data_IF_675096906992
#
_entry.id   IF_675096906992
#
_cell.length_a   1.000
_cell.length_b   1.000
_cell.length_c   1.000
_cell.angle_alpha   90.00
_cell.angle_beta   90.00
_cell.angle_gamma   90.00
#
_symmetry.space_group_name_H-M   'P 1'
#
loop_
_entity.id
_entity.type
_entity.pdbx_description
1 polymer ?
#
# COMPACT_ATOMS: atom_id res chain seq x y z
N UNK A 1 61.79 18.53 -11.61
CA UNK A 1 62.91 18.35 -11.29
C UNK A 1 62.78 17.45 -9.72
N UNK A 2 62.91 15.91 -9.67
CA UNK A 2 63.43 15.14 -9.20
C UNK A 2 62.61 14.97 -7.80
N UNK A 3 61.94 13.94 -7.12
CA UNK A 3 62.29 12.36 -7.33
C UNK A 3 62.44 12.05 -5.94
N UNK A 4 61.83 10.90 -5.54
CA UNK A 4 61.01 10.15 -6.07
C UNK A 4 60.72 8.64 -4.99
N UNK A 5 59.91 8.06 -5.95
CA UNK A 5 59.51 6.70 -4.85
C UNK A 5 60.71 5.79 -4.68
N UNK A 6 60.51 5.32 -3.45
CA UNK A 6 61.31 4.07 -2.63
C UNK A 6 60.15 3.15 -2.01
N UNK A 7 59.61 1.97 -2.06
CA UNK A 7 60.56 0.45 -2.19
C UNK A 7 59.78 -0.13 -0.92
N UNK A 8 58.68 -1.06 -1.35
CA UNK A 8 58.31 -2.44 -1.10
C UNK A 8 59.22 -2.88 0.88
N UNK A 9 58.45 -3.14 1.63
CA UNK A 9 58.29 -4.76 1.54
C UNK A 9 57.16 -5.38 1.91
N UNK A 10 57.65 -6.71 0.86
CA UNK A 10 56.85 -7.74 1.12
C UNK A 10 56.92 -8.70 2.43
N UNK A 11 56.46 -9.60 2.79
CA UNK A 11 56.42 -10.87 3.09
C UNK A 11 54.96 -11.49 4.29
N UNK A 12 53.87 -11.89 3.96
CA UNK A 12 53.58 -13.29 4.65
C UNK A 12 52.40 -13.62 3.76
N UNK A 13 52.50 -14.41 2.73
CA UNK A 13 52.29 -15.65 2.91
C UNK A 13 50.95 -16.76 2.78
N UNK A 14 50.49 -17.14 1.91
CA UNK A 14 49.76 -18.26 1.68
C UNK A 14 48.30 -18.79 2.94
N UNK A 15 47.31 -18.66 1.92
CA UNK A 15 46.55 -20.58 1.95
C UNK A 15 45.43 -20.31 0.96
N UNK A 16 45.01 -20.94 -0.17
CA UNK A 16 44.17 -21.32 -0.80
C UNK A 16 43.97 -20.69 -1.78
N UNK A 17 44.34 -20.15 -2.67
CA UNK A 17 43.51 -20.27 -4.01
C UNK A 17 43.40 -21.93 -4.84
N UNK A 18 42.39 -22.94 -4.53
CA UNK A 18 42.53 -23.71 -5.49
C UNK A 18 41.21 -24.35 -5.69
N UNK A 19 40.73 -24.03 -6.73
CA UNK A 19 39.18 -24.04 -7.48
C UNK A 19 39.28 -23.47 -8.61
N UNK A 20 39.65 -22.77 -9.46
CA UNK A 20 39.05 -22.59 -10.68
C UNK A 20 39.65 -23.07 -11.82
N UNK A 21 39.13 -24.19 -11.87
CA UNK A 21 39.34 -24.60 -13.44
C UNK A 21 39.17 -26.39 -13.34
N UNK A 22 37.47 -26.56 -13.67
CA UNK A 22 37.18 -27.89 -14.34
C UNK A 22 36.00 -27.42 -14.62
N UNK A 23 35.96 -27.91 -16.05
CA UNK A 23 35.22 -28.38 -16.79
C UNK A 23 33.49 -27.25 -17.16
N UNK A 24 33.86 -26.95 -18.54
CA UNK A 24 33.06 -26.28 -19.55
C UNK A 24 31.90 -27.23 -19.96
N UNK A 25 30.32 -27.24 -20.48
CA UNK A 25 29.51 -27.77 -21.08
C UNK A 25 28.64 -29.19 -20.59
N UNK A 26 27.56 -28.41 -20.39
CA UNK A 26 26.37 -29.06 -20.93
C UNK A 26 25.54 -28.61 -21.12
N UNK A 27 24.63 -28.12 -22.10
CA UNK A 27 23.76 -28.07 -22.79
C UNK A 27 22.00 -27.86 -22.23
N UNK A 28 20.98 -26.59 -22.53
CA UNK A 28 20.05 -26.74 -22.95
C UNK A 28 19.43 -27.56 -22.76
N UNK A 29 17.97 -27.77 -22.09
CA UNK A 29 16.85 -29.14 -22.03
C UNK A 29 16.50 -29.37 -20.70
N UNK A 30 15.67 -29.07 -19.69
CA UNK A 30 14.62 -29.72 -19.30
C UNK A 30 14.11 -29.28 -17.89
N UNK A 31 12.74 -28.42 -18.56
CA UNK A 31 12.16 -27.69 -17.61
C UNK A 31 10.77 -27.85 -17.82
N UNK A 32 10.09 -28.99 -18.64
CA UNK A 32 8.74 -29.50 -19.50
C UNK A 32 8.57 -30.66 -18.92
N UNK A 33 8.66 -31.08 -17.39
CA UNK A 33 8.34 -32.68 -17.43
C UNK A 33 8.27 -32.41 -15.60
N UNK A 34 7.14 -31.37 -15.09
CA UNK A 34 6.68 -32.26 -13.35
C UNK A 34 5.02 -31.24 -13.64
N UNK A 35 4.36 -31.38 -14.89
CA UNK A 35 3.47 -31.74 -15.07
C UNK A 35 2.66 -33.20 -14.78
N UNK A 36 3.07 -34.25 -14.43
CA UNK A 36 2.13 -35.53 -14.83
C UNK A 36 2.81 -36.18 -13.39
N UNK A 37 2.09 -36.19 -12.25
CA UNK A 37 1.88 -37.78 -11.33
C UNK A 37 1.48 -36.88 -9.96
N UNK A 38 0.46 -36.68 -9.67
CA UNK A 38 -0.45 -37.22 -8.26
C UNK A 38 -1.75 -36.94 -8.76
N UNK A 39 -2.19 -37.94 -9.19
CA UNK A 39 -3.61 -38.40 -9.36
C UNK A 39 -3.88 -39.96 -8.84
N UNK A 40 -4.40 -39.91 -7.80
CA UNK A 40 -5.38 -41.05 -6.99
C UNK A 40 -4.56 -42.26 -6.21
N UNK A 41 -4.71 -42.24 -4.81
CA UNK A 41 -5.34 -43.27 -4.15
C UNK A 41 -5.41 -42.78 -2.35
N UNK A 42 -6.57 -42.92 -2.22
CA UNK A 42 -6.98 -42.99 -0.21
C UNK A 42 -8.63 -43.26 -0.14
N UNK A 43 -9.05 -44.56 -0.07
CA UNK A 43 -10.20 -45.35 0.34
C UNK A 43 -10.36 -45.73 1.66
N UNK A 44 -10.77 -45.53 2.44
CA UNK A 44 -11.45 -46.39 3.36
C UNK A 44 -10.06 -46.34 4.98
N UNK A 45 -11.14 -45.58 5.94
CA UNK A 45 -11.39 -46.48 7.26
C UNK A 45 -11.95 -46.13 8.73
N UNK A 46 -12.94 -46.35 9.20
CA UNK A 46 -13.59 -45.80 10.42
C UNK A 46 -12.69 -45.13 11.17
N UNK A 47 -13.40 -44.62 12.69
CA UNK A 47 -14.50 -45.25 13.49
C UNK A 47 -14.57 -44.27 14.67
N UNK A 48 -15.99 -43.78 14.98
CA UNK A 48 -16.20 -43.42 16.69
C UNK A 48 -16.21 -42.57 16.70
N UNK A 49 -17.03 -41.68 17.50
CA UNK A 49 -18.62 -42.26 18.05
C UNK A 49 -18.80 -41.20 19.01
N UNK A 50 -19.99 -40.43 18.58
CA UNK A 50 -20.72 -39.25 19.35
C UNK A 50 -21.19 -39.46 20.65
N UNK A 51 -20.45 -39.53 21.75
CA UNK A 51 -21.45 -39.44 22.94
C UNK A 51 -22.05 -38.35 23.58
N UNK A 52 -23.55 -38.93 23.61
CA UNK A 52 -24.27 -37.20 23.71
C UNK A 52 -24.16 -37.12 25.75
N UNK A 53 -24.00 -35.76 25.73
CA UNK A 53 -24.77 -35.13 27.12
C UNK A 53 -24.57 -33.84 26.94
N UNK A 54 -25.64 -32.88 27.35
CA UNK A 54 -26.83 -33.15 28.19
C UNK A 54 -27.05 -31.88 28.21
N UNK A 55 -28.11 -31.55 28.07
CA UNK A 55 -29.04 -30.29 28.43
C UNK A 55 -28.73 -29.82 30.26
N UNK A 56 -28.35 -28.93 30.42
CA UNK A 56 -28.93 -28.26 32.02
C UNK A 56 -28.79 -26.61 31.47
N UNK A 57 -29.81 -26.20 31.51
CA UNK A 57 -30.23 -24.65 31.75
C UNK A 57 -30.42 -23.88 32.67
N UNK A 58 -29.23 -22.40 32.71
CA UNK A 58 -29.78 -21.83 33.69
C UNK A 58 -29.51 -20.24 32.92
N UNK A 59 -30.58 -20.34 32.84
CA UNK A 59 -30.78 -18.05 32.59
C UNK A 59 -30.30 -17.90 33.74
N UNK A 60 -29.13 -16.48 33.64
CA UNK A 60 -29.00 -15.29 34.21
C UNK A 60 -29.58 -14.28 33.12
N UNK A 61 -31.05 -13.37 33.33
CA UNK A 61 -31.20 -12.38 32.55
C UNK A 61 -30.06 -11.02 33.38
N UNK A 62 -29.88 -9.88 32.25
CA UNK A 62 -29.22 -8.67 32.57
C UNK A 62 -29.87 -8.08 33.24
N UNK A 63 -29.47 -7.65 34.04
CA UNK A 63 -29.58 -6.66 35.46
C UNK A 63 -29.19 -5.08 34.32
N UNK A 64 -30.18 -4.67 34.26
CA UNK A 64 -30.82 -2.75 34.30
C UNK A 64 -30.32 -1.70 33.20
N UNK A 65 -30.80 -1.22 32.38
CA UNK A 65 -30.58 -0.26 31.66
C UNK A 65 -30.48 0.96 32.31
N UNK A 66 -29.93 1.89 31.98
CA UNK A 66 -29.52 3.60 32.39
C UNK A 66 -31.20 4.28 32.15
N UNK A 67 -31.61 4.81 33.41
CA UNK A 67 -32.70 6.09 33.63
C UNK A 67 -33.20 6.28 32.11
N UNK A 68 -34.26 6.40 32.17
CA UNK A 68 -35.23 7.26 31.48
C UNK A 68 -34.81 8.52 31.60
N UNK A 69 -34.17 9.45 29.93
CA UNK A 69 -34.74 11.15 29.82
C UNK A 69 -35.68 10.98 29.12
N UNK A 70 -36.89 11.97 29.24
CA UNK A 70 -37.65 11.66 28.57
C UNK A 70 -37.60 12.19 27.23
N UNK A 71 -38.20 11.37 26.26
CA UNK A 71 -38.49 11.86 24.76
C UNK A 71 -39.61 11.49 24.57
N UNK A 72 -40.62 13.07 25.10
CA UNK A 72 -41.74 12.83 24.74
C UNK A 72 -42.07 12.85 22.91
N UNK A 73 -42.94 11.23 23.02
CA UNK A 73 -43.22 11.29 21.33
C UNK A 73 -44.21 12.04 21.35
N UNK A 74 -44.51 13.28 20.88
CA UNK A 74 -45.51 13.76 20.17
C UNK A 74 -45.41 13.35 18.80
N UNK A 75 -46.48 12.93 19.20
CA UNK A 75 -47.03 12.24 17.80
C UNK A 75 -47.41 13.60 17.36
N UNK A 76 -46.51 14.55 16.30
CA UNK A 76 -46.87 15.46 15.61
C UNK A 76 -47.67 14.29 14.61
N UNK A 77 -49.28 14.73 14.74
CA UNK A 77 -50.18 14.59 13.44
C UNK A 77 -49.50 14.90 12.43
N UNK A 78 -49.79 14.39 11.20
CA UNK A 78 -49.30 15.20 10.04
C UNK A 78 -50.47 16.81 9.60
N UNK A 79 -49.96 17.28 10.57
CA UNK A 79 -50.57 18.67 10.59
C UNK A 79 -49.75 19.47 8.95
N UNK A 80 -50.24 19.13 7.88
CA UNK A 80 -50.30 20.47 7.14
C UNK A 80 -50.84 21.97 7.42
N UNK A 81 -49.91 22.38 8.37
CA UNK A 81 -49.49 23.82 8.60
C UNK A 81 -49.77 24.59 7.31
N UNK A 82 -50.90 24.79 6.83
CA UNK A 82 -50.62 25.46 5.35
C UNK A 82 -50.86 27.13 5.56
N UNK A 83 -49.66 27.59 6.34
CA UNK A 83 -49.62 29.12 6.23
C UNK A 83 -48.49 29.57 4.88
N UNK A 84 -49.72 30.05 3.59
CA UNK A 84 -48.93 30.38 2.65
C UNK A 84 -49.21 29.90 1.54
N UNK A 85 -49.02 30.21 0.12
CA UNK A 85 -49.10 29.42 -0.93
C UNK A 85 -47.79 28.87 -1.26
N UNK A 86 -46.89 28.81 -0.43
CA UNK A 86 -45.48 27.94 -0.94
C UNK A 86 -45.59 26.33 -0.32
N UNK A 87 -45.36 25.79 -0.72
CA UNK A 87 -45.59 24.08 -0.52
C UNK A 87 -44.09 24.00 0.26
N UNK A 88 -43.75 23.87 1.41
CA UNK A 88 -42.57 23.70 2.26
C UNK A 88 -42.33 22.38 1.93
N UNK A 89 -41.94 21.96 0.92
CA UNK A 89 -41.74 20.31 0.92
C UNK A 89 -40.51 20.20 1.56
N UNK A 90 -40.72 18.65 2.41
CA UNK A 90 -39.73 17.81 3.07
C UNK A 90 -37.79 18.55 3.05
N UNK A 91 -37.67 19.16 3.44
CA UNK A 91 -36.05 19.62 2.97
C UNK A 91 -35.33 18.11 3.16
N UNK A 92 -35.08 17.64 2.07
CA UNK A 92 -34.13 16.12 2.64
C UNK A 92 -33.26 15.99 3.43
N UNK A 93 -33.12 15.27 4.06
CA UNK A 93 -31.81 15.19 4.93
C UNK A 93 -30.39 15.38 4.38
N UNK A 94 -29.75 16.72 4.30
CA UNK A 94 -28.33 16.25 3.57
C UNK A 94 -27.58 15.78 4.44
N UNK A 95 -27.62 14.49 3.60
CA UNK A 95 -25.71 13.79 3.75
C UNK A 95 -24.43 14.30 4.08
N UNK A 96 -24.69 15.66 5.09
CA UNK A 96 -22.84 16.27 5.09
C UNK A 96 -21.58 15.43 4.82
N UNK A 97 -21.51 14.94 3.79
CA UNK A 97 -20.17 13.74 3.62
C UNK A 97 -18.78 15.08 4.44
N UNK A 98 -18.26 14.52 5.09
CA UNK A 98 -17.03 15.19 5.68
C UNK A 98 -16.07 15.07 4.44
N UNK A 99 -15.14 15.77 4.34
CA UNK A 99 -14.54 16.10 3.03
C UNK A 99 -13.10 15.24 3.15
N UNK A 100 -12.82 13.72 2.75
CA UNK A 100 -12.06 13.10 3.07
C UNK A 100 -10.38 13.48 2.84
N UNK A 101 -10.15 14.69 3.17
CA UNK A 101 -8.57 15.48 3.14
C UNK A 101 -7.37 14.25 3.88
N UNK A 102 -6.52 14.23 3.82
CA UNK A 102 -4.94 13.83 4.03
C UNK A 102 -5.07 14.44 5.25
N UNK A 103 -5.50 13.51 6.37
CA UNK A 103 -4.62 13.71 7.67
C UNK A 103 -3.37 13.72 8.15
N UNK A 104 -2.47 14.77 8.90
CA UNK A 104 -1.50 14.00 9.48
C UNK A 104 -1.80 13.39 10.95
N UNK A 105 -1.63 12.16 10.76
CA UNK A 105 -1.63 10.78 11.99
C UNK A 105 -0.14 10.39 11.83
N UNK A 106 -0.47 9.55 13.22
CA UNK A 106 0.94 8.69 13.62
C UNK A 106 0.49 7.19 12.79
N UNK A 107 1.65 6.51 12.36
CA UNK A 107 1.54 5.65 11.08
C UNK A 107 0.81 5.62 9.64
N UNK A 108 0.70 7.17 9.40
CA UNK A 108 0.44 7.49 7.83
C UNK A 108 1.83 7.55 7.05
N UNK A 109 2.11 7.01 6.26
CA UNK A 109 2.98 7.25 5.14
C UNK A 109 3.20 8.18 4.37
N UNK A 110 4.72 8.80 4.36
CA UNK A 110 5.03 9.97 3.75
C UNK A 110 5.86 9.69 2.73
N UNK A 111 6.02 10.66 1.35
CA UNK A 111 6.48 10.54 0.80
C UNK A 111 7.51 11.81 0.84
N UNK A 112 8.77 11.84 0.95
CA UNK A 112 9.85 13.19 0.81
C UNK A 112 9.71 13.99 -0.43
N UNK A 113 9.45 15.10 -0.71
CA UNK A 113 9.87 16.23 -1.89
C UNK A 113 11.17 16.26 -1.71
N UNK A 114 11.63 16.93 -0.88
CA UNK A 114 12.72 18.09 -0.89
C UNK A 114 13.48 17.43 0.43
N UNK A 115 15.12 17.57 -0.04
CA UNK A 115 16.57 17.43 1.47
C UNK A 115 17.10 15.96 1.02
N UNK A 116 18.04 15.69 1.40
CA UNK A 116 18.57 14.17 1.48
C UNK A 116 18.15 12.80 1.30
N UNK A 117 16.49 13.14 1.59
CA UNK A 117 15.84 11.96 1.56
C UNK A 117 14.69 12.28 0.40
N UNK A 118 14.84 13.11 -0.45
CA UNK A 118 13.96 13.22 -1.29
C UNK A 118 13.61 11.85 -2.14
N UNK A 119 12.29 11.59 -2.69
CA UNK A 119 11.46 10.25 -3.39
C UNK A 119 11.39 8.86 -2.13
N UNK A 120 12.18 9.08 -0.98
CA UNK A 120 11.99 8.11 -0.18
C UNK A 120 10.62 7.95 0.45
N UNK A 121 10.35 6.88 0.79
CA UNK A 121 9.00 6.77 1.80
C UNK A 121 9.25 6.62 3.32
N UNK A 122 8.57 7.22 3.60
CA UNK A 122 8.46 7.13 5.25
C UNK A 122 7.09 6.98 6.13
N UNK A 123 7.18 6.60 7.64
CA UNK A 123 5.75 6.49 8.43
C UNK A 123 6.03 7.30 9.35
N UNK A 124 5.10 8.22 9.54
CA UNK A 124 5.23 9.07 10.99
C UNK A 124 4.66 8.44 11.98
N UNK A 125 5.93 8.55 13.11
CA UNK A 125 6.16 7.71 14.75
C UNK A 125 5.17 8.53 15.06
N UNK A 126 5.55 9.93 15.39
CA UNK A 126 5.08 10.66 16.04
C UNK A 126 4.70 12.28 15.74
N UNK A 127 4.21 12.95 16.53
CA UNK A 127 3.51 14.27 15.43
C UNK A 127 4.36 15.22 17.15
N UNK A 128 5.66 15.71 16.48
CA UNK A 128 6.13 16.57 17.46
C UNK A 128 5.25 17.93 17.90
N UNK A 129 5.59 18.53 17.11
CA UNK A 129 4.95 20.04 16.66
C UNK A 129 3.67 19.83 15.54
N UNK A 130 2.99 21.71 15.33
CA UNK A 130 1.79 21.46 14.08
C UNK A 130 3.07 21.15 12.69
N UNK A 131 3.96 21.69 13.13
CA UNK A 131 5.11 21.70 11.51
C UNK A 131 6.34 20.81 11.90
N UNK A 132 6.11 19.82 12.38
CA UNK A 132 7.33 18.92 12.85
C UNK A 132 6.67 17.32 13.00
N UNK A 133 7.34 16.84 12.14
CA UNK A 133 7.05 14.99 12.10
C UNK A 133 8.07 14.50 12.99
N UNK A 134 8.40 13.30 13.87
CA UNK A 134 9.16 11.93 13.73
C UNK A 134 8.93 11.01 12.73
N UNK A 135 9.82 10.52 11.66
CA UNK A 135 9.80 10.17 10.53
C UNK A 135 10.70 8.97 10.80
N UNK A 136 10.28 7.86 10.27
CA UNK A 136 11.04 7.24 10.48
C UNK A 136 10.67 5.88 8.65
N UNK A 137 11.64 5.62 7.80
CA UNK A 137 11.52 4.98 6.98
C UNK A 137 12.26 3.49 6.32
N UNK A 138 11.69 2.57 6.21
CA UNK A 138 12.23 1.05 6.24
C UNK A 138 11.93 0.57 4.46
N UNK A 139 13.10 0.38 3.75
CA UNK A 139 13.04 -0.80 2.46
C UNK A 139 14.31 -1.35 3.08
N UNK A 140 13.97 -2.51 1.87
CA UNK A 140 14.38 -3.59 1.22
C UNK A 140 15.89 -3.24 0.85
N UNK A 141 16.21 -1.88 0.45
CA UNK A 141 17.38 -0.99 0.29
C UNK A 141 17.89 -0.20 1.12
N UNK A 142 18.92 -0.79 1.20
CA UNK A 142 20.11 0.24 2.18
C UNK A 142 20.20 1.62 1.78
N UNK A 143 19.92 1.92 0.51
CA UNK A 143 20.11 3.61 -0.33
C UNK A 143 18.77 4.33 -0.14
N UNK A 144 17.86 3.58 -0.06
CA UNK A 144 16.09 3.80 0.26
C UNK A 144 15.80 3.98 2.05
N UNK A 145 16.74 3.49 2.19
CA UNK A 145 16.13 3.44 4.32
C UNK A 145 16.31 5.39 4.75
N UNK A 146 15.21 5.41 5.41
CA UNK A 146 15.61 7.03 6.02
C UNK A 146 15.90 6.65 7.43
N UNK A 147 16.77 6.96 8.40
CA UNK A 147 16.81 6.84 9.67
C UNK A 147 15.52 7.37 10.36
N UNK A 148 15.49 7.48 11.80
CA UNK A 148 14.79 8.19 12.42
C UNK A 148 14.99 9.66 12.76
N UNK A 149 14.43 10.74 12.30
CA UNK A 149 14.58 11.95 12.93
C UNK A 149 13.48 12.93 12.41
N UNK A 150 13.30 14.06 12.87
CA UNK A 150 12.68 15.26 13.29
C UNK A 150 12.38 15.77 11.04
N UNK A 151 11.67 15.99 10.77
CA UNK A 151 11.01 16.11 9.73
C UNK A 151 10.23 17.39 9.43
N UNK A 152 10.08 18.68 8.79
CA UNK A 152 9.41 18.99 8.59
C UNK A 152 7.98 19.08 7.85
N UNK A 153 6.94 19.17 7.88
CA UNK A 153 6.22 18.79 7.51
C UNK A 153 5.75 19.31 6.05
N UNK A 154 6.06 20.56 5.80
CA UNK A 154 6.68 21.07 4.47
C UNK A 154 7.82 20.69 3.62
N UNK A 155 8.43 19.58 3.76
CA UNK A 155 9.16 18.39 2.79
C UNK A 155 8.37 17.56 2.30
N UNK A 156 7.34 17.06 3.17
CA UNK A 156 6.97 15.89 3.13
C UNK A 156 5.44 15.85 2.16
N UNK A 157 5.00 14.45 1.56
CA UNK A 157 3.37 14.45 0.92
C UNK A 157 2.93 13.55 1.63
N UNK A 158 1.95 13.67 2.36
CA UNK A 158 0.85 12.98 2.79
C UNK A 158 0.39 11.78 1.64
N UNK A 159 0.26 10.09 1.83
CA UNK A 159 0.36 9.40 0.95
C UNK A 159 -1.04 9.03 1.79
N UNK A 160 -1.50 8.32 0.62
CA UNK A 160 -3.14 7.49 1.18
C UNK A 160 -3.01 6.14 1.89
N UNK A 161 -1.75 5.69 2.01
CA UNK A 161 -1.73 4.48 2.96
C UNK A 161 -1.09 4.94 4.33
N UNK A 162 -1.96 3.94 5.44
CA UNK A 162 -1.81 4.66 6.39
C UNK A 162 -1.84 2.90 7.51
N UNK A 163 -0.62 2.70 8.51
CA UNK A 163 -0.54 1.58 9.28
C UNK A 163 -1.19 1.84 10.43
N UNK A 164 -2.01 0.64 10.57
CA UNK A 164 -2.98 0.90 11.76
C UNK A 164 -2.74 0.93 13.08
N UNK A 165 -3.25 2.11 13.98
CA UNK A 165 -2.46 1.43 15.17
C UNK A 165 -1.42 1.15 15.49
N UNK A 166 -0.40 2.34 14.67
CA UNK A 166 0.38 3.01 15.56
C UNK A 166 0.63 3.28 16.98
N UNK A 167 1.59 2.90 18.08
CA UNK A 167 1.87 3.37 19.71
C UNK A 167 2.64 4.46 19.12
N UNK A 168 2.15 5.55 20.14
CA UNK A 168 3.22 6.44 20.63
C UNK A 168 4.61 6.14 20.70
N UNK A 169 5.21 6.94 20.16
CA UNK A 169 6.60 7.28 19.75
C UNK A 169 7.23 5.45 19.80
N UNK A 170 6.50 4.53 18.98
CA UNK A 170 6.76 3.49 18.57
C UNK A 170 8.19 3.35 18.60
N UNK A 171 9.18 1.95 18.65
CA UNK A 171 10.19 1.57 18.49
C UNK A 171 10.52 1.24 17.17
N UNK A 172 11.99 1.17 16.69
CA UNK A 172 12.49 1.13 15.22
C UNK A 172 11.62 -0.45 14.77
N UNK A 173 12.20 -1.53 15.66
CA UNK A 173 11.69 -2.66 15.65
C UNK A 173 10.56 -3.15 15.14
N UNK A 174 9.56 -2.38 16.25
CA UNK A 174 8.01 -2.45 16.40
C UNK A 174 7.45 -1.51 15.12
N UNK A 175 8.15 -0.50 14.36
CA UNK A 175 7.67 0.15 13.30
C UNK A 175 7.96 -0.80 12.17
N UNK A 176 9.17 -1.08 12.00
CA UNK A 176 9.66 -2.21 11.36
C UNK A 176 9.15 -3.77 11.18
N UNK A 177 8.48 -4.00 12.18
CA UNK A 177 7.41 -5.52 11.86
C UNK A 177 6.13 -4.77 11.58
N UNK A 178 5.66 -3.48 11.83
CA UNK A 178 4.55 -3.00 11.42
C UNK A 178 4.07 -2.60 9.80
N UNK A 179 5.54 -2.51 9.43
CA UNK A 179 5.68 -2.11 7.81
C UNK A 179 5.65 -2.87 7.06
N UNK A 180 6.18 -3.88 7.75
CA UNK A 180 6.13 -4.98 6.97
C UNK A 180 5.45 -5.70 6.61
N UNK A 181 4.18 -5.57 8.07
CA UNK A 181 2.63 -6.34 8.04
C UNK A 181 1.73 -6.04 7.19
N UNK A 182 2.04 -4.48 6.84
CA UNK A 182 0.96 -3.73 5.87
C UNK A 182 1.78 -4.29 4.77
N UNK A 183 2.63 -4.48 4.54
CA UNK A 183 3.70 -4.45 3.25
C UNK A 183 2.93 -3.18 2.52
N UNK A 184 3.62 -2.40 2.92
CA UNK A 184 3.82 -0.67 3.03
C UNK A 184 4.23 -0.30 1.37
N UNK A 185 5.26 -1.36 0.92
CA UNK A 185 6.07 -1.09 -0.67
C UNK A 185 5.68 -1.59 -1.61
N UNK A 186 4.50 -2.92 -1.21
CA UNK A 186 3.45 -3.42 -2.58
C UNK A 186 2.77 -2.66 -2.84
N UNK A 187 1.60 -2.31 -1.42
CA UNK A 187 0.76 -1.09 -1.57
C UNK A 187 1.28 0.05 -2.50
N UNK A 188 2.14 0.52 -2.18
CA UNK A 188 3.15 1.56 -2.70
C UNK A 188 3.30 1.91 -4.03
N UNK A 189 3.67 0.48 -4.35
CA UNK A 189 4.07 0.18 -6.03
C UNK A 189 2.92 -0.03 -6.74
N UNK A 190 1.81 -0.66 -6.23
CA UNK A 190 0.41 -0.29 -6.84
C UNK A 190 -0.26 0.25 -7.03
N UNK A 191 0.15 1.97 -6.08
CA UNK A 191 -0.99 3.50 -5.90
C UNK A 191 -0.55 4.14 -7.63
N UNK A 192 -1.44 4.92 -8.08
CA UNK A 192 -1.54 5.89 -8.59
C UNK A 192 -0.57 6.39 -9.03
N UNK A 193 0.09 6.82 -7.61
CA UNK A 193 1.06 8.20 -7.63
C UNK A 193 2.41 7.41 -7.60
N UNK A 194 2.71 6.30 -7.47
CA UNK A 194 3.93 5.72 -7.85
C UNK A 194 4.00 5.08 -9.63
N UNK A 195 2.67 4.20 -10.19
CA UNK A 195 2.75 4.10 -11.42
C UNK A 195 2.76 5.27 -12.53
N UNK A 196 2.69 6.97 -11.62
CA UNK A 196 2.42 7.77 -12.48
C UNK A 196 4.21 8.37 -12.37
N UNK A 197 4.31 8.34 -11.59
CA UNK A 197 5.89 8.93 -11.41
C UNK A 197 7.01 8.01 -12.15
N UNK A 198 6.43 6.64 -11.78
CA UNK A 198 7.85 5.24 -12.58
C UNK A 198 7.26 5.38 -14.29
N UNK A 199 6.13 6.08 -14.61
CA UNK A 199 5.89 6.12 -16.03
C UNK A 199 6.69 7.73 -16.21
N UNK A 200 6.59 8.52 -15.71
CA UNK A 200 7.45 9.93 -15.83
C UNK A 200 8.57 9.63 -15.83
N UNK A 201 9.38 8.62 -15.25
CA UNK A 201 11.23 8.60 -15.58
C UNK A 201 11.17 7.25 -16.25
N UNK A 202 10.69 7.15 -16.94
CA UNK A 202 10.23 5.78 -18.07
C UNK A 202 10.16 6.76 -19.33
N UNK A 203 9.54 7.55 -19.24
CA UNK A 203 9.20 8.78 -20.23
C UNK A 203 10.37 9.83 -20.69
N UNK A 204 10.95 10.19 -19.45
CA UNK A 204 12.33 10.89 -19.51
C UNK A 204 13.54 10.10 -20.05
N UNK A 205 13.04 8.62 -19.51
CA UNK A 205 14.73 7.92 -20.00
C UNK A 205 14.59 7.12 -22.01
N UNK A 206 13.06 7.58 -22.40
CA UNK A 206 13.03 7.06 -23.31
C UNK A 206 14.13 7.73 -24.57
N UNK A 207 14.65 6.66 -25.45
CA UNK A 207 15.16 6.67 -26.23
C UNK A 207 14.67 7.29 -27.85
N UNK A 208 15.14 8.24 -29.21
CA UNK A 208 14.65 8.46 -29.96
C UNK A 208 13.50 7.58 -30.73
N UNK A 209 14.35 6.16 -31.24
CA UNK A 209 13.59 5.44 -31.32
C UNK A 209 12.85 4.57 -30.66
N UNK A 210 12.65 4.92 -29.42
CA UNK A 210 11.43 4.64 -28.36
C UNK A 210 10.45 5.47 -28.79
N UNK A 211 10.77 6.70 -28.67
CA UNK A 211 9.63 7.75 -28.79
C UNK A 211 8.80 7.90 -30.55
N UNK A 212 9.28 7.29 -31.50
CA UNK A 212 8.80 6.77 -32.97
C UNK A 212 7.94 5.48 -32.44
N UNK A 213 8.09 4.39 -31.66
CA UNK A 213 7.33 3.42 -31.25
C UNK A 213 5.92 3.97 -30.78
N UNK A 214 6.24 4.93 -29.91
CA UNK A 214 4.96 5.47 -28.84
C UNK A 214 4.24 6.41 -29.77
N UNK A 215 4.77 7.10 -30.72
CA UNK A 215 4.06 7.61 -31.55
C UNK A 215 2.79 7.02 -32.32
N UNK A 216 4.14 5.65 -33.25
CA UNK A 216 3.33 5.14 -33.81
C UNK A 216 1.98 4.15 -32.69
N UNK A 217 2.07 3.37 -31.80
CA UNK A 217 1.23 3.25 -31.03
C UNK A 217 0.12 3.73 -30.91
N UNK A 218 0.32 5.35 -30.22
CA UNK A 218 -0.25 6.01 -29.96
C UNK A 218 -1.60 6.24 -31.43
N UNK A 219 -1.15 6.49 -32.43
CA UNK A 219 -2.03 6.46 -33.35
C UNK A 219 -2.87 5.28 -33.65
N UNK A 220 -2.33 4.29 -33.53
CA UNK A 220 -3.19 2.74 -33.55
C UNK A 220 -4.34 3.14 -32.96
N UNK A 221 -3.96 3.32 -30.97
CA UNK A 221 -5.00 3.19 -30.06
C UNK A 221 -5.69 4.09 -29.89
N UNK A 222 -5.36 5.40 -30.60
CA UNK A 222 -6.79 6.73 -31.38
C UNK A 222 -7.45 6.17 -32.31
N UNK A 223 -7.33 5.48 -33.17
CA UNK A 223 -8.04 4.79 -34.50
C UNK A 223 -8.92 4.14 -33.99
N UNK A 224 -8.17 2.96 -33.16
CA UNK A 224 -9.23 1.75 -32.80
C UNK A 224 -10.19 2.83 -31.41
N UNK A 225 -9.62 3.60 -30.93
CA UNK A 225 -10.93 4.03 -29.87
C UNK A 225 -11.87 4.84 -30.85
N UNK A 226 -11.74 5.62 -31.62
CA UNK A 226 -12.63 6.27 -32.90
C UNK A 226 -13.37 5.77 -33.29
N UNK A 227 -13.34 4.26 -34.24
CA UNK A 227 -13.75 2.93 -34.01
C UNK A 227 -15.01 2.51 -33.39
N UNK A 228 -14.73 2.11 -32.04
CA UNK A 228 -15.26 1.96 -31.55
C UNK A 228 -16.51 2.64 -30.67
N UNK A 229 -15.98 3.86 -30.83
CA UNK A 229 -16.57 5.25 -30.04
C UNK A 229 -17.93 5.82 -31.44
N UNK A 230 -17.28 5.66 -32.93
CA UNK A 230 -18.46 5.80 -33.89
C UNK A 230 -18.98 4.63 -33.92
N UNK A 231 -19.18 3.40 -33.75
CA UNK A 231 -19.88 2.21 -33.49
C UNK A 231 -20.78 2.30 -32.26
N UNK A 232 -20.35 2.51 -31.17
CA UNK A 232 -21.31 3.09 -30.12
C UNK A 232 -22.41 4.44 -30.68
N UNK A 233 -21.86 5.05 -31.25
CA UNK A 233 -23.06 6.61 -31.33
C UNK A 233 -23.96 5.88 -32.33
N UNK A 234 -23.56 4.99 -33.67
CA UNK A 234 -24.74 4.38 -34.18
C UNK A 234 -25.44 3.58 -33.90
N UNK A 235 -25.64 2.75 -32.50
CA UNK A 235 -26.02 2.10 -31.99
C UNK A 235 -26.97 2.58 -31.23
N UNK A 236 -26.67 3.99 -30.93
CA UNK A 236 -27.68 4.28 -29.91
C UNK A 236 -28.68 5.62 -30.20
N UNK A 237 -28.35 5.63 -31.52
CA UNK A 237 -30.03 6.44 -32.66
C UNK A 237 -30.45 5.35 -32.67
#
# INVERSE_FOLDING_TARGET
PHGGDCGACPVQSLVVVRCLRRLAAVNFADVRTLQSKCGRCAKSAGSGGSFRAGASHFEISPASPPRADLTTTATTDDHDTTFGPYKTGKMGDASVTASSWRLVERGRVVLFKKGQYAGKLAAIAQIIDHRRVLVEGFSSDASKVVPRHAAPLSYVTLTGIVIPKVPLAAGHTALQKLWNNEKVEEKWANSKTAQTSAKLMRRRQLNDFERFKVMVLRKQARFETRKTLASSRGKKA
#
